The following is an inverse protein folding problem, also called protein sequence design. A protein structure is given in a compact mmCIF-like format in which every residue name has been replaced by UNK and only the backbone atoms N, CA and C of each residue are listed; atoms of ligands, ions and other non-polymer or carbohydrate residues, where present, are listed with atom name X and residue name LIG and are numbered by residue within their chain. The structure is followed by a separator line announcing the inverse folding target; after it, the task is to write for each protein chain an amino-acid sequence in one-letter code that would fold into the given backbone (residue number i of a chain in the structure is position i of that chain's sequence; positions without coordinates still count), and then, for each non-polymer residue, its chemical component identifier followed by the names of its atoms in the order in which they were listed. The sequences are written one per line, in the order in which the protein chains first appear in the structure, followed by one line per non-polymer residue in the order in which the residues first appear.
data_IF_494246954974
#
_entry.id   IF_494246954974
#
_cell.length_a   1.000
_cell.length_b   1.000
_cell.length_c   1.000
_cell.angle_alpha   90.00
_cell.angle_beta   90.00
_cell.angle_gamma   90.00
#
_symmetry.space_group_name_H-M   'P 1'
#
loop_
_entity.id
_entity.type
_entity.pdbx_description
1 polymer ?
#
# COMPACT_ATOMS: atom_id res chain seq x y z
N UNK A 1 -1.44 16.04 -4.38
CA UNK A 1 -1.02 17.77 -4.14
C UNK A 1 -2.03 17.58 -2.56
N UNK A 2 -1.34 18.47 -1.57
CA UNK A 2 -2.41 18.56 -0.02
C UNK A 2 -2.08 19.89 0.15
N UNK A 3 -3.75 20.42 0.39
CA UNK A 3 -3.32 21.86 1.14
C UNK A 3 -3.75 21.64 2.54
N UNK A 4 -2.88 22.33 3.34
CA UNK A 4 -2.94 22.81 4.58
C UNK A 4 -3.69 23.74 4.94
N UNK A 5 -4.47 24.60 6.32
CA UNK A 5 -4.51 25.23 6.80
C UNK A 5 -4.15 24.91 8.68
N UNK A 6 -3.19 25.80 9.03
CA UNK A 6 -2.62 25.87 11.01
C UNK A 6 -2.20 24.33 10.76
N UNK A 7 -1.62 23.77 10.08
CA UNK A 7 -0.68 22.32 10.28
C UNK A 7 -1.58 21.10 10.14
N UNK A 8 -2.93 21.53 9.42
CA UNK A 8 -3.77 20.44 9.12
C UNK A 8 -3.87 19.99 7.85
N UNK A 9 -4.06 18.63 7.20
CA UNK A 9 -4.62 18.63 5.82
C UNK A 9 -5.94 18.57 5.75
N UNK A 10 -6.60 20.18 4.84
CA UNK A 10 -7.91 19.84 4.75
C UNK A 10 -8.03 19.63 3.42
N UNK A 11 -7.25 19.53 2.23
CA UNK A 11 -7.78 18.84 1.11
C UNK A 11 -6.29 17.78 0.22
N UNK A 12 -6.97 17.23 -0.02
CA UNK A 12 -5.94 16.54 -1.12
C UNK A 12 -6.78 15.42 -2.40
N UNK A 13 -5.32 15.86 -3.78
CA UNK A 13 -5.93 15.55 -4.66
C UNK A 13 -4.74 14.01 -4.99
N UNK A 14 -5.19 13.15 -5.46
CA UNK A 14 -3.89 12.13 -5.81
C UNK A 14 -3.66 12.66 -7.43
N UNK A 15 -2.43 12.76 -7.73
CA UNK A 15 -2.10 13.06 -9.40
C UNK A 15 -0.94 12.09 -10.09
N UNK A 16 -0.55 11.01 -8.97
CA UNK A 16 0.09 10.23 -9.76
C UNK A 16 -0.60 8.69 -10.27
N UNK A 17 -0.59 8.63 -10.82
CA UNK A 17 -1.64 7.48 -11.96
C UNK A 17 -0.74 6.37 -12.84
N UNK A 18 0.48 6.06 -12.56
CA UNK A 18 1.00 5.19 -13.27
C UNK A 18 1.20 4.10 -12.64
N UNK A 19 1.06 3.58 -11.85
CA UNK A 19 0.41 2.30 -11.09
C UNK A 19 -0.92 1.79 -11.09
N UNK A 20 -1.67 2.76 -11.61
CA UNK A 20 -3.05 2.35 -12.00
C UNK A 20 -3.55 1.60 -13.13
N UNK A 21 -4.06 0.49 -12.31
CA UNK A 21 -4.93 -0.71 -13.31
C UNK A 21 -6.27 -1.02 -12.87
N UNK A 22 -7.27 -1.46 -13.55
CA UNK A 22 -8.28 -2.02 -13.48
C UNK A 22 -8.01 -3.54 -12.43
N UNK A 23 -8.48 -3.83 -11.15
CA UNK A 23 -8.22 -5.35 -10.35
C UNK A 23 -9.02 -5.26 -9.00
N UNK A 24 -8.68 -5.87 -8.28
CA UNK A 24 -9.20 -6.31 -6.57
C UNK A 24 -8.57 -4.90 -5.70
N UNK A 25 -10.23 -4.64 -5.49
CA UNK A 25 -9.79 -2.79 -4.54
C UNK A 25 -8.70 -3.63 -3.27
N UNK A 26 -8.62 -4.99 -3.04
CA UNK A 26 -7.82 -5.63 -1.80
C UNK A 26 -6.09 -5.19 -2.47
N UNK A 27 -5.94 -4.96 -3.61
CA UNK A 27 -4.24 -4.78 -3.98
C UNK A 27 -4.09 -3.29 -3.98
N UNK A 28 -4.47 -2.28 -3.93
CA UNK A 28 -4.88 -1.17 -3.99
C UNK A 28 -4.28 -0.18 -2.06
N UNK A 29 -5.83 -1.21 -1.64
CA UNK A 29 -5.42 -1.58 -0.10
C UNK A 29 -4.14 -2.00 0.90
N UNK A 30 -3.70 -3.04 0.01
CA UNK A 30 -2.21 -3.73 0.17
C UNK A 30 -1.34 -3.19 -0.48
N UNK A 31 -1.00 -2.35 -0.92
CA UNK A 31 -0.22 -1.55 -1.87
C UNK A 31 0.44 -0.37 -0.72
N UNK A 32 -1.08 0.36 -0.55
CA UNK A 32 -0.53 1.74 0.40
C UNK A 32 -0.24 1.30 1.64
N UNK A 33 -1.09 0.13 2.42
CA UNK A 33 -0.75 -0.05 3.54
C UNK A 33 0.98 -0.53 3.92
N UNK A 34 1.25 -1.22 3.38
CA UNK A 34 2.78 -1.70 2.88
C UNK A 34 3.70 -1.08 2.38
N UNK A 35 3.19 -0.14 1.78
CA UNK A 35 4.01 0.99 1.32
C UNK A 35 4.12 2.13 2.33
N UNK A 36 2.93 2.79 2.86
CA UNK A 36 3.37 4.04 3.72
C UNK A 36 3.21 3.90 4.96
N UNK A 37 3.01 2.57 5.54
CA UNK A 37 2.78 2.29 7.05
C UNK A 37 4.22 1.71 7.73
N UNK A 38 4.68 1.48 8.92
CA UNK A 38 5.20 0.05 9.27
C UNK A 38 4.49 -0.57 10.22
N UNK A 39 5.44 -1.44 10.26
CA UNK A 39 4.80 -3.28 11.70
C UNK A 39 4.26 -2.40 12.14
N UNK A 40 4.22 -1.04 12.95
CA UNK A 40 3.67 -0.54 14.12
C UNK A 40 2.33 -0.20 14.28
N UNK A 41 2.57 0.83 13.33
CA UNK A 41 1.26 0.98 12.54
C UNK A 41 -0.02 -0.36 12.34
N UNK A 42 0.48 -0.74 11.60
CA UNK A 42 -0.11 -2.17 10.70
C UNK A 42 -0.84 -2.79 12.39
N UNK A 43 0.00 -2.92 13.20
CA UNK A 43 -0.29 -4.06 14.51
C UNK A 43 -1.81 -3.03 14.92
N UNK A 44 -1.25 -2.22 14.98
CA UNK A 44 -2.18 -1.06 16.05
C UNK A 44 -3.72 -0.82 14.99
N UNK A 45 -3.58 -0.44 13.97
CA UNK A 45 -4.68 0.20 12.92
C UNK A 45 -5.07 -0.12 11.78
N UNK A 46 -4.55 -1.94 11.64
CA UNK A 46 -5.13 -2.42 10.48
C UNK A 46 -6.34 -2.71 10.54
N UNK A 47 -6.95 -2.96 11.12
CA UNK A 47 -9.17 -3.48 10.81
C UNK A 47 -9.16 -1.63 11.51
N UNK A 48 -8.84 -0.75 11.56
CA UNK A 48 -9.14 0.51 11.40
C UNK A 48 -9.00 0.64 10.27
N UNK A 49 -7.86 0.81 9.09
CA UNK A 49 -7.79 1.35 8.05
C UNK A 49 -8.61 0.55 7.07
N UNK A 50 -8.45 -0.45 7.60
CA UNK A 50 -9.46 -1.60 6.27
C UNK A 50 -10.86 -0.88 6.47
N UNK A 51 -11.52 -0.53 7.91
CA UNK A 51 -13.19 -0.26 7.37
C UNK A 51 -12.94 0.74 6.56
N UNK A 52 -11.75 1.75 7.18
CA UNK A 52 -12.38 3.12 6.14
C UNK A 52 -11.83 3.20 5.21
N UNK A 53 -11.12 2.30 4.40
CA UNK A 53 -10.64 1.86 3.38
C UNK A 53 -12.45 1.20 2.31
N UNK A 54 -12.40 0.18 3.02
CA UNK A 54 -14.21 -0.51 2.28
C UNK A 54 -15.54 1.10 2.73
N UNK A 55 -15.40 1.54 3.57
CA UNK A 55 -16.54 2.28 3.63
C UNK A 55 -16.10 3.91 2.72
N UNK A 56 -14.97 3.96 2.34
CA UNK A 56 -14.80 5.02 1.77
C UNK A 56 -15.00 4.67 -0.02
N UNK A 57 -14.66 3.12 -0.35
CA UNK A 57 -15.02 2.43 -1.68
C UNK A 57 -17.08 2.25 -1.65
N UNK A 58 -17.41 2.03 -0.24
CA UNK A 58 -18.72 2.27 -0.55
C UNK A 58 -19.54 3.41 -0.58
N UNK A 59 -18.93 4.78 -0.12
CA UNK A 59 -19.34 5.80 -0.48
C UNK A 59 -18.83 6.12 -1.74
N UNK A 60 -18.04 5.23 -2.25
CA UNK A 60 -17.83 5.99 -4.03
C UNK A 60 -18.65 5.60 -5.21
N UNK A 61 -19.25 3.53 -4.99
CA UNK A 61 -20.33 3.34 -5.22
C UNK A 61 -21.12 4.09 -5.05
N UNK A 62 -21.83 4.53 -3.87
CA UNK A 62 -23.28 4.90 -3.81
C UNK A 62 -23.27 6.50 -5.08
N UNK A 63 -22.25 7.25 -5.24
CA UNK A 63 -22.55 8.06 -6.08
C UNK A 63 -22.96 7.67 -7.03
N UNK A 64 -22.24 6.65 -8.30
CA UNK A 64 -23.11 5.96 -9.30
C UNK A 64 -24.45 4.92 -8.63
N UNK A 65 -25.17 5.40 -8.06
CA UNK A 65 -26.30 4.54 -7.35
C UNK A 65 -25.79 3.15 -7.51
N UNK A 66 -24.60 2.65 -6.74
CA UNK A 66 -24.25 1.37 -6.88
C UNK A 66 -24.54 0.58 -5.32
N UNK A 67 -24.80 -0.30 -5.15
CA UNK A 67 -24.95 -0.99 -4.00
C UNK A 67 -23.71 -1.99 -3.64
N UNK A 68 -22.56 -1.26 -2.70
CA UNK A 68 -21.57 -2.33 -2.32
C UNK A 68 -21.53 -3.65 -2.24
N UNK A 69 -22.76 -4.06 -1.14
CA UNK A 69 -23.21 -5.39 -0.55
C UNK A 69 -23.66 -6.23 -1.57
N UNK A 70 -23.65 -5.72 -2.69
CA UNK A 70 -24.81 -6.21 -4.16
C UNK A 70 -23.37 -6.75 -4.96
N UNK A 71 -22.61 -5.57 -5.65
CA UNK A 71 -21.15 -5.82 -6.03
C UNK A 71 -19.82 -6.54 -5.64
N UNK A 72 -19.58 -5.96 -4.94
CA UNK A 72 -18.45 -6.33 -3.72
C UNK A 72 -18.54 -6.05 -2.17
N UNK A 73 -19.23 -7.28 -1.49
CA UNK A 73 -19.85 -7.18 0.01
C UNK A 73 -18.30 -7.43 0.58
N UNK A 74 -18.68 -6.83 2.19
CA UNK A 74 -17.72 -6.42 2.92
C UNK A 74 -16.72 -8.32 3.17
N UNK A 75 -17.75 -9.35 2.97
CA UNK A 75 -17.12 -10.68 3.06
C UNK A 75 -16.54 -11.24 2.46
N UNK A 76 -16.80 -10.45 1.21
CA UNK A 76 -15.91 -10.78 -0.20
C UNK A 76 -14.51 -10.36 -0.32
N UNK A 77 -14.96 -8.90 0.77
CA UNK A 77 -13.19 -8.11 0.39
C UNK A 77 -12.63 -8.50 1.66
N UNK A 78 -13.13 -9.03 2.69
CA UNK A 78 -12.11 -9.70 3.49
C UNK A 78 -11.68 -11.20 3.42
N UNK A 79 -12.44 -12.11 2.62
CA UNK A 79 -11.82 -13.09 2.01
C UNK A 79 -11.18 -13.16 1.36
N UNK A 80 -10.96 -11.99 0.67
CA UNK A 80 -9.74 -11.74 -0.63
C UNK A 80 -8.76 -11.17 0.18
N UNK A 81 -8.68 -10.17 0.58
CA UNK A 81 -8.12 -9.60 1.60
C UNK A 81 -6.47 -11.15 2.77
N UNK A 82 -7.69 -12.00 3.06
CA UNK A 82 -7.16 -12.85 4.26
C UNK A 82 -6.55 -14.14 2.85
N UNK A 83 -6.86 -14.19 1.57
CA UNK A 83 -5.93 -14.76 0.45
C UNK A 83 -5.08 -14.20 0.01
N UNK A 84 -4.52 -12.74 -0.25
CA UNK A 84 -3.92 -12.19 -0.97
C UNK A 84 -2.69 -11.51 0.24
N UNK A 85 -2.53 -12.07 1.32
CA UNK A 85 -1.93 -10.66 2.10
C UNK A 85 -0.45 -11.55 2.18
N UNK A 86 -0.18 -12.46 0.86
CA UNK A 86 1.36 -12.77 0.64
C UNK A 86 1.81 -11.36 -0.16
N UNK A 87 0.59 -10.70 -0.92
CA UNK A 87 1.19 -9.50 -1.62
C UNK A 87 1.56 -8.88 -0.88
N UNK A 88 1.88 -8.60 0.22
CA UNK A 88 2.67 -7.40 0.93
C UNK A 88 3.65 -7.75 1.18
N UNK A 89 4.67 -8.50 1.03
CA UNK A 89 5.35 -8.98 1.26
C UNK A 89 6.50 -8.56 -0.16
N UNK A 90 5.33 -9.31 -1.09
CA UNK A 90 5.74 -8.42 -2.62
C UNK A 90 6.05 -7.56 -3.03
N UNK A 91 5.03 -6.35 -2.21
CA UNK A 91 5.34 -4.77 -2.28
C UNK A 91 6.29 -4.77 -1.82
N UNK A 92 6.65 -5.08 -0.39
CA UNK A 92 7.65 -4.18 0.05
C UNK A 92 9.32 -4.54 -0.79
N UNK A 93 9.18 -6.38 -1.09
CA UNK A 93 10.53 -6.28 -1.75
C UNK A 93 10.84 -5.44 -2.87
N UNK A 94 9.84 -5.64 -3.90
CA UNK A 94 9.63 -4.74 -5.05
C UNK A 94 9.65 -3.65 -5.19
N UNK A 95 8.90 -2.84 -4.16
CA UNK A 95 8.79 -1.38 -4.17
C UNK A 95 9.32 -0.68 -3.39
N UNK A 96 10.02 -1.23 -2.54
CA UNK A 96 10.51 -0.83 -1.11
C UNK A 96 12.30 -0.32 -1.58
N UNK A 97 12.61 -0.44 -2.81
CA UNK A 97 13.65 0.31 -3.02
C UNK A 97 13.86 1.48 -4.03
N UNK A 98 12.30 1.54 -4.66
CA UNK A 98 11.45 3.27 -5.08
C UNK A 98 11.65 3.93 -3.67
N UNK A 99 10.76 3.43 -2.74
CA UNK A 99 10.26 4.19 -1.38
C UNK A 99 11.10 4.51 -0.59
N UNK A 100 12.35 3.99 -0.81
CA UNK A 100 13.42 4.15 0.62
C UNK A 100 14.64 4.15 -0.28
N UNK A 101 14.94 5.24 -1.55
CA UNK A 101 15.74 5.39 -2.30
C UNK A 101 16.50 6.87 -1.66
N UNK A 102 17.52 6.80 -1.25
CA UNK A 102 18.32 7.84 -1.09
C UNK A 102 18.21 9.25 -1.60
N UNK A 103 17.61 10.39 -1.09
CA UNK A 103 17.42 11.32 -1.41
C UNK A 103 18.22 12.24 -2.39
N UNK A 104 19.69 11.83 -2.26
CA UNK A 104 21.05 12.25 -2.77
C UNK A 104 21.31 11.13 -3.98
N UNK A 105 20.76 10.23 -4.34
CA UNK A 105 20.88 9.27 -5.14
C UNK A 105 19.85 8.54 -5.86
N UNK A 106 18.94 9.53 -5.89
CA UNK A 106 17.70 9.65 -6.83
C UNK A 106 17.37 9.00 -8.66
N UNK A 107 17.78 7.70 -8.90
CA UNK A 107 18.38 7.34 -10.49
C UNK A 107 17.06 8.56 -11.50
N UNK A 108 16.92 8.84 -12.67
CA UNK A 108 16.40 9.26 -13.42
C UNK A 108 16.21 8.72 -14.37
N UNK A 109 15.07 7.55 -13.88
CA UNK A 109 14.01 6.77 -14.56
C UNK A 109 13.52 6.81 -16.03
N UNK A 110 13.51 8.08 -16.19
CA UNK A 110 13.17 8.66 -17.75
C UNK A 110 14.47 8.51 -19.10
N UNK A 111 15.58 8.35 -18.27
CA UNK A 111 16.48 8.14 -19.05
C UNK A 111 17.59 6.96 -18.95
N UNK A 112 17.21 6.11 -17.36
CA UNK A 112 17.96 4.94 -17.30
C UNK A 112 16.73 3.98 -17.62
N UNK A 113 17.44 2.41 -17.56
CA UNK A 113 16.36 1.76 -18.26
C UNK A 113 16.19 0.70 -16.43
N UNK A 114 14.98 0.60 -15.98
CA UNK A 114 14.79 -0.06 -15.13
C UNK A 114 15.54 -1.53 -14.43
N UNK A 115 15.71 -2.31 -15.99
CA UNK A 115 16.71 -3.29 -16.26
C UNK A 115 18.02 -2.86 -15.28
N UNK A 116 18.77 -1.72 -15.57
CA UNK A 116 20.16 -1.43 -15.13
C UNK A 116 20.45 -0.80 -14.22
N UNK A 117 18.79 0.29 -13.46
CA UNK A 117 19.44 0.85 -12.57
C UNK A 117 19.80 0.10 -11.00
N UNK A 118 20.46 1.23 -10.62
CA UNK A 118 20.77 0.81 -9.65
C UNK A 118 20.10 1.49 -8.14
N UNK A 119 19.02 1.56 -6.95
CA UNK A 119 18.99 1.71 -6.35
C UNK A 119 19.79 1.98 -4.81
N UNK A 120 20.46 3.02 -4.73
CA UNK A 120 20.67 3.25 -3.00
C UNK A 120 19.39 3.53 -2.51
N UNK A 121 19.59 2.32 -1.35
CA UNK A 121 18.54 2.52 -0.28
C UNK A 121 19.04 3.56 0.99
N UNK A 122 18.10 3.78 1.84
CA UNK A 122 18.30 4.50 3.20
C UNK A 122 18.16 2.96 3.75
N UNK A 123 18.97 3.18 4.94
CA UNK A 123 19.16 1.97 5.71
C UNK A 123 17.69 1.57 6.55
N UNK A 124 16.60 2.51 6.25
CA UNK A 124 15.21 2.40 6.86
C UNK A 124 14.41 0.87 6.30
N UNK A 125 15.25 1.02 4.98
CA UNK A 125 14.46 -0.34 4.09
C UNK A 125 14.96 -1.43 4.51
N UNK A 126 16.09 -1.54 4.75
CA UNK A 126 16.16 -2.84 5.86
C UNK A 126 15.55 -3.32 7.34
N UNK A 127 15.53 -1.83 7.78
CA UNK A 127 13.88 -2.27 8.86
C UNK A 127 12.92 -2.48 8.43
N UNK A 128 12.34 -1.93 7.66
CA UNK A 128 10.85 -2.46 6.86
C UNK A 128 10.89 -3.71 6.68
N UNK A 129 11.93 -3.87 5.61
CA UNK A 129 12.03 -5.54 4.90
C UNK A 129 11.72 -6.81 6.21
N UNK A 130 12.78 -6.36 6.94
CA UNK A 130 12.74 -7.25 8.30
C UNK A 130 11.80 -7.51 9.23
N UNK A 131 10.84 -6.23 9.05
CA UNK A 131 9.51 -6.12 10.14
C UNK A 131 8.66 -6.94 9.16
N UNK A 132 8.43 -6.42 8.36
CA UNK A 132 7.37 -7.44 7.06
C UNK A 132 7.80 -8.75 6.89
N UNK A 133 9.12 -9.58 6.99
CA UNK A 133 9.40 -10.41 7.05
C UNK A 133 9.11 -11.71 8.62
N UNK A 134 9.75 -11.16 9.06
CA UNK A 134 8.83 -10.85 10.62
C UNK A 134 7.34 -11.38 11.06
N UNK A 135 6.75 -10.35 10.45
CA UNK A 135 5.20 -10.32 10.39
C UNK A 135 4.91 -11.58 9.96
N UNK A 136 5.27 -11.87 8.60
CA UNK A 136 4.65 -12.60 7.49
C UNK A 136 4.89 -14.35 7.80
N UNK A 137 6.39 -14.48 8.82
CA UNK A 137 6.65 -15.67 9.71
C UNK A 137 5.71 -16.10 10.69
N UNK A 138 5.22 -14.97 11.64
CA UNK A 138 4.12 -14.70 12.53
C UNK A 138 3.27 -15.48 11.84
N UNK A 139 2.52 -15.26 10.81
CA UNK A 139 1.18 -15.52 9.96
C UNK A 139 1.43 -16.86 9.53
N UNK A 140 2.59 -17.50 9.61
CA UNK A 140 2.90 -18.73 8.76
C UNK A 140 3.58 -18.65 6.90
N UNK A 141 3.06 -17.41 6.87
CA UNK A 141 3.61 -17.56 5.37
C UNK A 141 4.86 -17.73 4.98
N UNK A 142 5.86 -17.28 5.46
CA UNK A 142 6.44 -17.71 5.34
C UNK A 142 7.57 -18.82 6.66
N UNK A 143 8.07 -19.79 5.79
CA UNK A 143 9.39 -21.13 6.98
C UNK A 143 10.80 -20.46 6.62
N UNK A 144 11.13 -20.41 7.98
CA UNK A 144 12.36 -20.84 8.19
C UNK A 144 13.16 -21.71 8.56
#
# INVERSE_FOLDING_TARGET
MMKEINGNVVDLIPIDYQLMHYGSPVNDFMYFIYSCTDRTMRKQHFQHLKDVYYSSMERFLEYFDMDAATVYSKAEFEKVLKETLDFGLIIVIIFGPFLFVDEDDVPDVSKDSMETVSFKTDDKYKDRLRETIEEFIEWGYVQC
#
